data_IF_664855213184
#
_entry.id   IF_664855213184
#
_cell.length_a   1.000
_cell.length_b   1.000
_cell.length_c   1.000
_cell.angle_alpha   90.00
_cell.angle_beta   90.00
_cell.angle_gamma   90.00
#
_symmetry.space_group_name_H-M   'P 1'
#
loop_
_entity.id
_entity.type
_entity.pdbx_description
1 polymer ?
#
# COMPACT_ATOMS: atom_id res chain seq x y z
N UNK A 1 -13.38 -2.51 14.78
CA UNK A 1 -12.88 -3.34 13.47
C UNK A 1 -12.57 -1.89 12.59
N UNK A 2 -11.40 -1.48 13.66
CA UNK A 2 -10.55 -0.32 12.44
C UNK A 2 -9.22 -0.04 13.32
N UNK A 3 -8.97 -0.47 14.19
CA UNK A 3 -7.81 -0.87 15.27
C UNK A 3 -6.77 -1.35 14.86
N UNK A 4 -5.39 -1.57 14.90
CA UNK A 4 -3.79 -1.93 13.91
C UNK A 4 -4.39 -3.16 14.26
N UNK A 5 -4.55 -3.75 15.40
CA UNK A 5 -4.56 -5.21 15.61
C UNK A 5 -6.21 -6.15 14.63
N UNK A 6 -6.97 -5.27 14.71
CA UNK A 6 -8.26 -5.97 13.72
C UNK A 6 -7.84 -5.82 12.47
N UNK A 7 -6.84 -5.34 11.52
CA UNK A 7 -6.70 -4.78 10.27
C UNK A 7 -5.38 -6.01 9.95
N UNK A 8 -4.19 -5.79 10.82
CA UNK A 8 -2.95 -6.09 10.41
C UNK A 8 -2.43 -7.13 11.55
N UNK A 9 -1.94 -8.51 11.17
CA UNK A 9 -0.88 -9.14 12.28
C UNK A 9 0.45 -8.90 11.92
N UNK A 10 1.11 -8.48 12.64
CA UNK A 10 2.36 -7.66 13.01
C UNK A 10 3.41 -8.96 13.38
N UNK A 11 3.24 -9.93 13.61
CA UNK A 11 3.60 -10.65 14.57
C UNK A 11 4.83 -11.43 13.84
N UNK A 12 4.71 -11.38 12.68
CA UNK A 12 5.78 -12.12 11.34
C UNK A 12 6.85 -10.54 10.88
N UNK A 13 6.32 -9.21 11.23
CA UNK A 13 6.77 -8.41 10.33
C UNK A 13 8.14 -7.84 11.41
N UNK A 14 9.19 -7.46 10.43
CA UNK A 14 10.63 -7.13 10.76
C UNK A 14 10.29 -5.73 11.57
N UNK A 15 9.68 -5.10 11.29
CA UNK A 15 9.41 -3.89 11.44
C UNK A 15 7.87 -3.11 12.54
N UNK A 16 7.60 -4.52 13.16
CA UNK A 16 6.48 -4.46 13.98
C UNK A 16 6.60 -3.33 14.44
N UNK A 17 7.48 -2.80 15.17
CA UNK A 17 7.50 -1.51 16.50
C UNK A 17 7.15 -0.46 15.75
N UNK A 18 7.20 0.15 14.43
CA UNK A 18 6.90 0.88 13.72
C UNK A 18 5.23 1.50 14.19
N UNK A 19 4.41 0.17 14.61
CA UNK A 19 3.12 0.57 15.09
C UNK A 19 3.01 0.16 16.40
N UNK A 20 4.41 0.61 17.25
CA UNK A 20 4.04 0.26 18.70
C UNK A 20 3.44 1.84 19.18
N UNK A 21 1.98 1.09 19.70
CA UNK A 21 1.39 2.34 20.19
C UNK A 21 0.48 3.12 19.45
N UNK A 22 0.51 2.97 18.05
CA UNK A 22 -0.65 2.77 17.45
C UNK A 22 -1.98 2.41 17.54
N UNK A 23 -3.19 2.82 17.97
CA UNK A 23 -4.03 2.74 17.73
C UNK A 23 -4.97 2.11 16.39
N UNK A 24 -4.59 3.44 15.62
CA UNK A 24 -5.09 2.89 14.43
C UNK A 24 -3.70 3.20 13.38
N UNK A 25 -4.50 1.87 12.54
CA UNK A 25 -2.62 1.89 11.43
C UNK A 25 -2.58 3.17 10.79
N UNK A 26 -3.06 4.11 10.70
CA UNK A 26 -2.51 5.36 9.88
C UNK A 26 -1.43 6.39 10.47
N UNK A 27 -1.73 5.96 11.65
CA UNK A 27 -0.62 6.51 13.17
C UNK A 27 0.68 6.49 12.87
N UNK A 28 0.91 5.33 11.72
CA UNK A 28 2.19 4.86 11.46
C UNK A 28 3.05 5.78 10.50
N UNK A 29 1.78 6.09 9.44
CA UNK A 29 2.23 7.04 8.02
C UNK A 29 3.30 8.01 8.64
N UNK A 30 3.41 9.09 9.52
CA UNK A 30 4.19 10.03 9.61
C UNK A 30 5.55 9.12 10.30
N UNK A 31 5.69 8.28 10.94
CA UNK A 31 7.01 7.59 11.58
C UNK A 31 7.68 6.85 10.65
N UNK A 32 6.41 6.72 9.26
CA UNK A 32 8.04 5.92 8.72
C UNK A 32 9.04 6.10 8.14
N UNK A 33 9.43 7.39 7.70
CA UNK A 33 10.55 8.14 7.68
C UNK A 33 11.62 7.86 8.87
N UNK A 34 10.92 8.28 10.25
CA UNK A 34 12.12 8.29 11.45
C UNK A 34 12.30 6.81 11.49
N UNK A 35 11.24 6.10 11.17
CA UNK A 35 11.63 4.50 11.52
C UNK A 35 12.86 3.93 10.47
N UNK A 36 12.49 4.04 9.31
CA UNK A 36 13.63 3.76 8.39
C UNK A 36 15.02 4.55 8.62
N UNK A 37 15.42 5.91 9.20
CA UNK A 37 16.55 5.95 8.84
C UNK A 37 16.69 5.28 10.67
N UNK A 38 16.29 5.12 11.96
CA UNK A 38 16.62 4.43 12.36
C UNK A 38 17.04 3.09 12.20
N UNK A 39 16.95 2.29 11.35
CA UNK A 39 16.98 0.53 11.21
C UNK A 39 17.77 0.72 9.70
N UNK A 40 17.77 2.05 8.61
CA UNK A 40 18.63 1.57 7.29
C UNK A 40 19.86 1.11 7.88
N UNK A 41 20.47 -0.14 6.89
CA UNK A 41 21.98 -0.24 6.70
C UNK A 41 21.88 -0.29 4.79
N UNK A 42 22.14 0.76 4.48
CA UNK A 42 22.10 0.86 3.22
C UNK A 42 23.01 -0.31 2.44
N UNK A 43 22.33 -1.57 2.14
CA UNK A 43 23.52 -2.53 1.08
C UNK A 43 21.73 -3.06 -0.13
N UNK A 44 22.59 -3.65 -1.00
CA UNK A 44 21.65 -4.22 -2.35
C UNK A 44 22.18 -5.27 -2.23
N UNK A 45 21.72 -6.20 -1.87
CA UNK A 45 21.81 -8.13 -1.79
C UNK A 45 21.07 -8.38 -3.03
N UNK A 46 20.07 -7.66 -4.24
CA UNK A 46 19.31 -8.28 -5.06
C UNK A 46 20.45 -8.16 -6.03
N UNK A 47 19.20 -9.31 -6.68
CA UNK A 47 19.91 -10.11 -8.44
C UNK A 47 19.25 -9.08 -9.23
N UNK A 48 20.15 -8.16 -9.79
CA UNK A 48 19.70 -7.28 -10.93
C UNK A 48 19.18 -8.62 -12.36
N UNK A 49 18.40 -7.76 -13.11
CA UNK A 49 18.29 -8.65 -14.24
C UNK A 49 18.21 -7.37 -14.91
N UNK A 50 18.94 -6.92 -16.06
CA UNK A 50 18.96 -5.44 -16.66
C UNK A 50 19.73 -4.02 -15.94
N UNK A 51 19.62 -3.18 -15.86
CA UNK A 51 19.87 -2.15 -15.55
C UNK A 51 18.60 -1.16 -14.41
N UNK A 52 18.58 -1.55 -13.40
CA UNK A 52 18.18 -0.47 -12.39
C UNK A 52 18.92 0.56 -11.66
N UNK A 53 17.81 1.66 -11.07
CA UNK A 53 18.22 2.83 -10.30
C UNK A 53 17.97 2.25 -8.88
N UNK A 54 18.97 2.21 -7.96
CA UNK A 54 18.95 1.78 -6.40
C UNK A 54 19.86 2.90 -6.13
N UNK A 55 19.19 4.24 -5.02
CA UNK A 55 19.53 5.13 -4.42
C UNK A 55 20.73 4.50 -3.28
N UNK A 56 21.47 5.62 -2.86
CA UNK A 56 22.20 5.16 -1.42
C UNK A 56 22.23 5.25 0.06
N UNK A 57 20.62 5.11 -0.20
CA UNK A 57 19.67 5.58 0.94
C UNK A 57 18.73 3.62 0.70
N UNK A 58 19.15 2.78 0.83
CA UNK A 58 18.40 2.37 0.02
C UNK A 58 18.85 0.48 0.46
N UNK A 59 18.14 -0.47 1.51
CA UNK A 59 18.36 -1.12 1.54
C UNK A 59 17.45 -2.52 0.96
N UNK A 60 18.17 -3.92 0.13
CA UNK A 60 17.37 -4.50 -0.25
C UNK A 60 17.71 -6.12 0.11
N UNK A 61 17.12 -7.16 0.44
CA UNK A 61 17.24 -8.09 1.07
C UNK A 61 17.68 -8.93 0.18
N UNK A 62 17.99 -10.33 0.64
CA UNK A 62 18.71 -11.18 -0.04
C UNK A 62 17.59 -11.79 -0.75
N UNK A 63 18.27 -12.47 -2.22
CA UNK A 63 16.59 -13.30 -3.02
C UNK A 63 16.01 -12.64 -3.59
N UNK A 64 16.13 -10.78 -3.42
CA UNK A 64 15.07 -9.86 -4.08
C UNK A 64 15.69 -10.21 -5.29
N UNK A 65 15.01 -9.91 -6.84
CA UNK A 65 15.01 -9.66 -7.98
C UNK A 65 14.58 -8.08 -8.05
N UNK A 66 15.38 -7.38 -8.84
CA UNK A 66 15.00 -6.21 -9.20
C UNK A 66 15.24 -6.40 -11.63
N UNK A 67 14.16 -6.02 -11.84
CA UNK A 67 14.07 -5.79 -13.38
C UNK A 67 14.22 -4.47 -13.75
N UNK A 68 14.83 -4.82 -15.19
CA UNK A 68 15.08 -3.47 -16.12
C UNK A 68 14.30 -2.72 -15.71
N UNK A 69 15.03 -0.72 -15.49
CA UNK A 69 14.13 0.34 -15.47
C UNK A 69 13.44 0.74 -14.28
N UNK A 70 13.56 -0.63 -12.79
CA UNK A 70 13.26 -0.25 -11.74
C UNK A 70 13.81 1.47 -11.32
N UNK A 71 13.34 1.93 -10.67
CA UNK A 71 14.04 3.04 -10.45
C UNK A 71 13.53 3.10 -8.75
N UNK A 72 14.70 2.89 -7.32
CA UNK A 72 14.29 2.68 -6.35
C UNK A 72 14.54 3.78 -5.85
N UNK A 73 14.10 5.29 -5.31
CA UNK A 73 15.29 5.89 -4.71
C UNK A 73 15.34 6.59 -3.57
N UNK A 74 15.00 5.92 -2.58
CA UNK A 74 14.62 6.22 -1.22
C UNK A 74 14.66 6.99 -0.37
N UNK A 75 14.67 7.26 0.52
CA UNK A 75 15.05 6.39 2.32
C UNK A 75 14.19 5.13 1.68
N UNK A 76 14.48 4.07 1.44
CA UNK A 76 13.60 2.42 1.39
C UNK A 76 14.40 1.23 2.46
N UNK A 77 13.40 0.59 2.85
CA UNK A 77 14.11 -0.78 2.88
C UNK A 77 13.10 -1.93 2.41
N UNK A 78 13.41 -3.23 2.13
CA UNK A 78 12.73 -3.88 0.69
C UNK A 78 13.45 -5.30 1.53
N UNK A 79 12.95 -5.86 2.25
CA UNK A 79 12.75 -7.42 2.52
C UNK A 79 13.27 -8.50 1.36
N UNK A 80 13.80 -9.22 2.16
CA UNK A 80 13.86 -10.52 1.28
C UNK A 80 12.95 -11.27 0.02
N UNK A 81 13.70 -12.09 -0.73
CA UNK A 81 12.61 -13.02 -2.00
C UNK A 81 11.76 -11.78 -2.59
N UNK A 82 11.60 -10.48 -2.73
CA UNK A 82 10.59 -9.63 -3.68
C UNK A 82 10.83 -9.97 -4.65
N UNK A 83 9.65 -9.51 -5.35
CA UNK A 83 10.36 -9.08 -7.17
C UNK A 83 9.82 -7.51 -7.07
N UNK A 84 10.71 -6.56 -7.67
CA UNK A 84 10.69 -5.45 -8.08
C UNK A 84 10.50 -5.49 -9.28
N UNK A 85 9.64 -5.42 -10.29
CA UNK A 85 9.00 -5.55 -11.45
C UNK A 85 9.49 -4.23 -12.33
N UNK A 86 9.52 -4.81 -13.77
CA UNK A 86 10.08 -3.48 -14.91
C UNK A 86 9.17 -2.52 -14.27
N UNK A 87 10.05 -1.41 -14.58
CA UNK A 87 9.62 0.22 -14.35
C UNK A 87 8.99 0.38 -13.22
N UNK A 88 9.05 -0.16 -11.69
CA UNK A 88 8.59 -0.07 -10.73
C UNK A 88 9.15 0.95 -10.24
N UNK A 89 8.41 2.34 -9.61
CA UNK A 89 8.89 3.33 -8.99
C UNK A 89 9.22 3.60 -7.72
N UNK A 90 9.98 3.05 -6.80
CA UNK A 90 9.71 3.38 -5.78
C UNK A 90 10.03 5.01 -5.17
N UNK A 91 9.66 5.38 -4.27
CA UNK A 91 10.15 7.15 -3.76
C UNK A 91 10.39 6.85 -2.25
N UNK A 92 10.62 7.89 -1.53
CA UNK A 92 10.71 8.04 -0.13
C UNK A 92 10.01 7.46 0.66
N UNK A 93 10.39 7.01 1.81
CA UNK A 93 9.98 6.70 3.03
C UNK A 93 8.83 5.23 2.72
N UNK A 94 9.46 4.02 2.11
CA UNK A 94 8.90 2.97 1.68
C UNK A 94 9.68 1.60 2.20
N UNK A 95 8.89 0.89 2.98
CA UNK A 95 9.01 -0.20 3.93
C UNK A 95 8.21 -1.46 3.76
N UNK A 96 9.30 -2.55 2.86
CA UNK A 96 8.44 -3.69 2.43
C UNK A 96 8.66 -4.76 2.90
N UNK A 97 7.91 -5.60 3.74
CA UNK A 97 8.86 -7.30 4.13
C UNK A 97 8.75 -8.32 3.12
N UNK A 98 9.11 -9.19 3.69
CA UNK A 98 9.62 -10.35 2.80
C UNK A 98 8.26 -11.19 1.57
N UNK A 99 8.92 -11.34 0.36
CA UNK A 99 7.60 -12.22 -0.05
C UNK A 99 6.84 -10.90 -1.14
N UNK A 100 7.13 -9.67 -1.29
CA UNK A 100 6.27 -8.58 -1.40
C UNK A 100 6.92 -8.13 -3.16
N UNK A 101 5.48 -8.27 -3.66
CA UNK A 101 5.72 -8.05 -5.63
C UNK A 101 5.69 -6.00 -5.68
N UNK A 102 6.35 -6.15 -5.44
CA UNK A 102 6.40 -4.24 -6.83
C UNK A 102 6.37 -4.24 -7.69
N UNK A 103 4.90 -4.15 -8.68
CA UNK A 103 4.85 -4.57 -9.85
C UNK A 103 5.44 -3.50 -11.13
N UNK A 104 5.07 -4.18 -12.15
CA UNK A 104 5.02 -3.28 -13.42
C UNK A 104 4.81 -2.13 -13.21
N UNK A 105 5.03 -0.82 -13.59
CA UNK A 105 4.72 0.77 -13.54
C UNK A 105 4.20 0.89 -12.29
N UNK A 106 4.33 0.53 -11.44
CA UNK A 106 3.91 0.79 -9.99
C UNK A 106 4.28 1.74 -9.18
N UNK A 107 3.83 2.68 -8.67
CA UNK A 107 4.48 3.82 -8.13
C UNK A 107 4.63 4.05 -6.34
N UNK A 108 5.00 3.95 -5.64
CA UNK A 108 5.32 3.60 -4.08
C UNK A 108 5.78 4.88 -3.66
N UNK A 109 4.89 5.47 -2.34
CA UNK A 109 5.75 6.57 -1.98
C UNK A 109 5.22 6.65 -0.21
N UNK A 110 6.28 6.71 1.14
CA UNK A 110 5.29 6.91 2.19
C UNK A 110 4.75 5.15 2.39
N UNK A 111 4.65 4.37 2.07
CA UNK A 111 3.64 3.02 2.19
C UNK A 111 4.66 1.95 2.52
N UNK A 112 3.89 1.35 3.69
CA UNK A 112 4.13 0.35 4.38
C UNK A 112 3.61 -1.14 3.48
N UNK A 113 4.14 -2.19 2.99
CA UNK A 113 3.70 -3.51 2.57
C UNK A 113 4.51 -4.50 3.33
N UNK A 114 3.60 -5.02 4.08
CA UNK A 114 3.77 -6.10 5.11
C UNK A 114 4.17 -7.60 4.48
N UNK A 115 4.05 -8.32 4.72
CA UNK A 115 4.98 -9.90 4.36
C UNK A 115 4.03 -10.36 2.98
N UNK A 116 4.31 -10.79 1.93
CA UNK A 116 3.56 -10.90 0.94
C UNK A 116 2.50 -10.02 0.28
N UNK A 117 2.61 -8.74 0.65
CA UNK A 117 1.89 -8.09 -0.16
C UNK A 117 1.92 -7.82 -1.71
N UNK A 118 1.26 -8.12 -2.34
CA UNK A 118 1.48 -8.15 -4.28
C UNK A 118 0.62 -6.60 -4.48
N UNK A 119 1.27 -6.16 -5.37
CA UNK A 119 0.64 -5.00 -6.11
C UNK A 119 1.23 -5.05 -7.54
N UNK A 120 1.17 -5.92 -8.63
CA UNK A 120 1.68 -6.45 -9.46
C UNK A 120 1.33 -5.62 -11.09
N UNK A 121 0.67 -4.66 -10.89
CA UNK A 121 0.40 -4.26 -12.45
C UNK A 121 -0.01 -2.79 -12.05
N UNK A 122 0.58 -1.46 -12.67
CA UNK A 122 0.01 -0.30 -13.20
C UNK A 122 -1.34 0.68 -12.05
N UNK A 123 -0.61 0.69 -10.91
CA UNK A 123 -0.70 1.09 -9.17
C UNK A 123 0.18 2.14 -8.57
N UNK A 124 -0.50 3.49 -7.87
CA UNK A 124 -0.24 4.18 -7.59
C UNK A 124 -0.75 3.53 -5.91
N UNK A 125 0.16 4.13 -5.16
CA UNK A 125 0.49 3.08 -3.54
C UNK A 125 0.94 4.43 -2.63
N UNK A 126 0.06 4.93 -2.42
CA UNK A 126 0.69 6.85 -1.45
C UNK A 126 0.34 6.42 -0.48
N UNK A 127 0.89 7.34 0.14
CA UNK A 127 1.14 7.55 2.32
C UNK A 127 -0.24 5.95 2.57
N UNK A 128 -0.35 4.88 2.42
CA UNK A 128 -1.00 3.87 2.31
C UNK A 128 -0.37 2.52 3.12
N UNK A 129 -0.84 1.60 4.10
CA UNK A 129 -0.83 0.65 4.18
C UNK A 129 -1.11 -1.12 3.92
N UNK A 130 -0.35 -2.08 3.43
CA UNK A 130 -0.53 -2.80 2.91
C UNK A 130 -0.46 -4.04 3.82
N UNK A 131 -1.56 -4.81 4.21
CA UNK A 131 -1.12 -6.07 5.53
C UNK A 131 -0.84 -7.46 4.41
N UNK A 132 -0.95 -8.32 5.15
CA UNK A 132 -0.06 -9.62 5.34
C UNK A 132 -0.46 -10.39 3.78
N UNK A 133 0.23 -10.72 2.45
CA UNK A 133 -0.97 -10.92 1.42
C UNK A 133 -1.73 -9.91 0.75
N UNK A 134 -2.20 -9.28 1.41
CA UNK A 134 -2.91 -8.18 0.80
C UNK A 134 -2.75 -7.65 -0.65
N UNK A 135 -3.49 -8.13 -1.77
CA UNK A 135 -3.96 -7.84 -3.15
C UNK A 135 -4.35 -6.40 -3.20
N UNK A 136 -3.72 -5.98 -4.79
CA UNK A 136 -4.14 -4.70 -5.24
C UNK A 136 -3.97 -5.21 -6.61
N UNK A 137 -5.45 -5.63 -7.44
CA UNK A 137 -5.42 -5.58 -8.96
C UNK A 137 -4.37 -4.53 -9.85
N UNK A 138 -4.83 -5.22 -11.13
CA UNK A 138 -4.20 -3.87 -11.61
C UNK A 138 -4.55 -2.66 -11.84
N UNK A 139 -4.23 -1.25 -11.77
CA UNK A 139 -4.93 -0.57 -12.07
C UNK A 139 -5.61 -0.05 -10.74
N UNK A 140 -5.60 -0.24 -9.87
CA UNK A 140 -5.76 0.08 -8.84
C UNK A 140 -4.79 1.51 -7.78
N UNK A 141 -5.88 1.94 -7.77
CA UNK A 141 -5.51 3.72 -7.22
C UNK A 141 -5.89 3.78 -5.55
N UNK A 142 -4.55 4.20 -4.95
CA UNK A 142 -4.69 4.54 -3.35
C UNK A 142 -4.63 6.46 -3.42
N UNK A 143 -5.62 6.70 -3.61
CA UNK A 143 -5.52 8.15 -3.57
C UNK A 143 -5.51 8.42 -2.63
N UNK A 144 -4.38 9.91 -2.34
CA UNK A 144 -3.61 10.03 -0.76
C UNK A 144 -4.19 11.41 -0.27
N UNK A 145 -4.71 12.46 -1.51
CA UNK A 145 -5.37 13.91 -1.08
C UNK A 145 -6.77 14.40 -1.41
N UNK A 146 -7.38 14.87 -0.98
CA UNK A 146 -8.43 15.43 -1.05
C UNK A 146 -9.13 16.52 -1.63
N UNK A 147 -9.26 16.93 -2.68
CA UNK A 147 -9.35 17.90 -3.78
C UNK A 147 -9.68 18.72 -2.22
N UNK A 148 -10.18 19.19 -2.14
CA UNK A 148 -10.70 20.57 -0.67
C UNK A 148 -9.49 20.46 0.48
N UNK A 149 -8.90 21.61 0.66
CA UNK A 149 -7.86 21.53 1.70
C UNK A 149 -8.25 21.38 3.02
N UNK A 150 -8.31 20.17 3.15
CA UNK A 150 -8.72 19.85 4.45
C UNK A 150 -7.62 18.41 4.78
N UNK A 151 -8.31 17.77 6.24
CA UNK A 151 -7.35 16.51 6.92
C UNK A 151 -8.17 15.25 6.24
N UNK A 152 -7.69 14.60 5.72
CA UNK A 152 -8.18 13.28 5.76
C UNK A 152 -9.09 13.02 6.53
N UNK A 153 -10.22 12.59 6.43
CA UNK A 153 -11.36 11.55 7.40
C UNK A 153 -11.33 10.56 6.97
N UNK A 154 -11.63 9.56 8.07
CA UNK A 154 -12.06 8.08 7.90
C UNK A 154 -13.82 8.27 8.36
N UNK A 155 -14.23 8.00 7.48
CA UNK A 155 -16.12 7.66 7.98
C UNK A 155 -16.49 5.94 8.22
N UNK A 156 -16.49 5.97 9.90
CA UNK A 156 -17.04 4.58 10.05
C UNK A 156 -18.34 4.36 11.10
N UNK A 157 -19.21 3.91 10.82
CA UNK A 157 -20.28 3.78 11.56
C UNK A 157 -20.67 4.70 12.01
N UNK A 158 -21.59 5.67 11.21
CA UNK A 158 -21.83 6.99 11.02
C UNK A 158 -21.59 8.29 11.57
N UNK A 159 -19.78 8.12 12.24
CA UNK A 159 -19.05 8.61 12.65
C UNK A 159 -17.82 9.04 11.73
N UNK A 160 -17.27 10.19 11.70
CA UNK A 160 -16.20 10.73 11.14
C UNK A 160 -15.08 11.41 12.00
N UNK A 161 -13.84 10.42 11.72
CA UNK A 161 -12.46 10.43 12.79
C UNK A 161 -11.94 11.50 11.56
N UNK A 162 -11.37 12.51 12.37
CA UNK A 162 -9.90 13.37 12.24
C UNK A 162 -8.91 12.39 12.00
N UNK A 163 -8.23 12.28 10.79
CA UNK A 163 -7.02 11.64 11.10
C UNK A 163 -5.70 12.21 11.95
N UNK A 164 -5.94 13.78 11.05
CA UNK A 164 -4.56 14.54 11.65
C UNK A 164 -3.93 14.67 10.39
N UNK A 165 -3.87 13.98 9.31
CA UNK A 165 -3.30 13.68 8.09
C UNK A 165 -3.60 14.58 6.97
N UNK A 166 -3.10 15.84 6.70
CA UNK A 166 -3.28 15.89 5.22
C UNK A 166 -3.34 15.08 4.00
N UNK A 167 -2.30 14.07 4.22
CA UNK A 167 -2.58 12.91 2.95
C UNK A 167 -2.33 11.59 3.78
N UNK A 168 -2.95 10.28 3.66
CA UNK A 168 -3.41 9.13 3.98
C UNK A 168 -4.16 8.33 2.72
N UNK A 169 -3.72 7.61 1.93
CA UNK A 169 -4.19 6.66 0.73
C UNK A 169 -6.12 5.59 1.78
N UNK A 170 -4.69 4.42 1.91
CA UNK A 170 -5.62 3.33 2.20
C UNK A 170 -4.91 2.29 3.32
N UNK A 171 -5.90 1.69 4.18
CA UNK A 171 -5.26 0.51 4.71
C UNK A 171 -5.83 -0.49 4.12
N UNK A 172 -5.36 -1.65 3.69
CA UNK A 172 -6.16 -2.66 2.97
C UNK A 172 -5.13 -4.03 4.28
N UNK A 173 -6.55 -4.37 4.65
CA UNK A 173 -6.03 -5.30 5.74
C UNK A 173 -5.75 -6.91 5.47
N UNK A 174 -5.04 -7.53 6.29
CA UNK A 174 -4.62 -8.82 5.53
C UNK A 174 -5.56 -9.71 4.81
N UNK A 175 -4.81 -10.20 3.86
CA UNK A 175 -5.31 -11.01 2.41
C UNK A 175 -6.39 -10.46 2.02
N UNK A 176 -6.83 -9.31 2.53
CA UNK A 176 -7.85 -8.61 1.59
C UNK A 176 -7.32 -8.48 0.12
N UNK A 177 -8.67 -8.58 -0.94
CA UNK A 177 -8.49 -8.14 -2.52
C UNK A 177 -9.08 -7.20 -3.28
N UNK A 178 -8.63 -6.57 -3.55
CA UNK A 178 -8.84 -5.21 -4.40
C UNK A 178 -8.80 -5.35 -5.99
N UNK A 179 -10.15 -5.70 -6.57
CA UNK A 179 -10.14 -5.77 -7.79
C UNK A 179 -9.71 -4.87 -8.43
N UNK A 180 -9.62 -5.45 -10.15
CA UNK A 180 -8.68 -4.32 -10.92
C UNK A 180 -9.15 -2.77 -11.06
N UNK A 181 -8.87 -1.81 -11.55
CA UNK A 181 -9.16 -0.17 -11.56
C UNK A 181 -10.03 0.42 -10.69
N UNK A 182 -9.97 -0.54 -9.53
CA UNK A 182 -10.86 0.38 -7.90
C UNK A 182 -9.92 1.43 -8.03
N UNK A 183 -10.63 2.27 -7.21
CA UNK A 183 -10.54 3.87 -6.40
C UNK A 183 -10.59 3.45 -5.07
N UNK A 184 -9.41 3.25 -4.29
CA UNK A 184 -9.27 3.65 -2.77
C UNK A 184 -9.45 5.41 -2.38
N UNK A 185 -10.41 5.69 -2.27
CA UNK A 185 -10.13 6.91 -1.83
C UNK A 185 -9.66 7.53 -0.74
N UNK A 186 -9.26 8.84 0.04
CA UNK A 186 -8.25 8.96 0.90
C UNK A 186 -9.35 8.42 2.14
N UNK A 187 -8.31 8.27 2.79
CA UNK A 187 -8.83 7.06 3.92
C UNK A 187 -9.74 6.16 4.24
N UNK A 188 -9.52 5.14 2.80
CA UNK A 188 -10.09 4.01 2.86
C UNK A 188 -9.71 2.75 3.71
N UNK A 189 -10.41 1.99 4.16
CA UNK A 189 -9.82 0.90 4.92
C UNK A 189 -10.48 -0.02 4.26
N UNK A 190 -10.20 -1.03 4.07
CA UNK A 190 -10.17 -2.30 3.94
C UNK A 190 -10.03 -3.74 4.67
N UNK A 191 -11.28 -3.85 5.34
CA UNK A 191 -10.98 -5.34 6.48
C UNK A 191 -9.97 -6.19 5.75
N UNK A 192 -9.31 -7.38 6.87
CA UNK A 192 -9.18 -8.63 7.00
C UNK A 192 -10.24 -9.46 5.97
N UNK A 193 -9.65 -10.12 4.87
CA UNK A 193 -9.90 -11.50 4.12
C UNK A 193 -11.58 -10.69 3.29
N UNK A 194 -11.95 -9.42 3.21
CA UNK A 194 -12.34 -8.87 1.88
C UNK A 194 -12.33 -8.78 0.83
N UNK A 195 -13.01 -8.56 0.20
CA UNK A 195 -12.78 -8.91 -1.30
C UNK A 195 -14.26 -7.63 -2.29
N UNK A 196 -13.09 -6.85 -3.07
CA UNK A 196 -13.79 -6.21 -3.71
C UNK A 196 -13.87 -6.03 -5.19
N UNK A 197 -14.97 -6.22 -5.54
CA UNK A 197 -14.96 -6.53 -7.11
C UNK A 197 -14.17 -5.26 -7.95
N UNK A 198 -13.78 -5.57 -9.09
CA UNK A 198 -13.29 -4.62 -10.31
C UNK A 198 -14.13 -3.43 -10.12
N UNK A 199 -13.46 -2.56 -10.40
CA UNK A 199 -14.11 -0.72 -10.47
C UNK A 199 -14.77 -0.42 -9.18
N UNK A 200 -14.27 -0.61 -8.45
CA UNK A 200 -15.17 -0.22 -6.99
C UNK A 200 -14.65 0.59 -6.78
N UNK A 201 -15.20 2.10 -6.16
CA UNK A 201 -14.88 3.35 -5.95
C UNK A 201 -15.32 3.11 -4.22
N UNK A 202 -13.92 3.38 -3.66
CA UNK A 202 -14.59 2.71 -2.19
C UNK A 202 -13.94 4.18 -1.28
N UNK A 203 -14.84 4.23 -0.06
CA UNK A 203 -14.37 5.23 1.01
C UNK A 203 -14.89 4.56 2.02
N UNK A 204 -14.42 5.16 3.38
CA UNK A 204 -14.68 4.50 4.52
C UNK A 204 -13.83 3.12 4.89
N UNK A 205 -15.05 2.45 5.67
CA UNK A 205 -14.55 1.34 6.32
C UNK A 205 -15.46 -0.15 5.41
N UNK A 206 -14.33 -0.74 5.16
CA UNK A 206 -15.17 -1.90 4.47
C UNK A 206 -14.85 -3.10 5.61
N UNK A 207 -15.98 -3.75 6.56
CA UNK A 207 -16.13 -4.71 7.34
C UNK A 207 -14.61 -5.89 6.94
N UNK A 208 -14.08 -6.85 7.52
CA UNK A 208 -13.66 -8.00 7.36
C UNK A 208 -14.52 -9.17 6.35
N UNK A 209 -13.64 -9.93 5.58
CA UNK A 209 -14.73 -11.16 5.72
C UNK A 209 -15.98 -10.38 4.68
N UNK A 210 -16.04 -9.84 4.15
CA UNK A 210 -17.05 -9.43 3.35
C UNK A 210 -16.23 -9.70 1.58
N UNK A 211 -17.67 -9.69 0.95
CA UNK A 211 -17.39 -9.40 -0.65
C UNK A 211 -18.51 -8.18 -1.16
N UNK A 212 -17.54 -7.10 -1.65
CA UNK A 212 -18.11 -6.09 -1.86
C UNK A 212 -18.33 -5.65 -3.36
N UNK A 213 -19.04 -5.74 -4.37
CA UNK A 213 -20.03 -5.60 -5.80
C UNK A 213 -20.31 -4.59 -5.61
N UNK A 214 -19.76 -4.11 -7.34
CA UNK A 214 -20.41 -2.87 -8.03
C UNK A 214 -21.93 -3.50 -8.60
N UNK A 215 -22.83 -2.88 -8.73
CA UNK A 215 -24.28 -2.92 -9.44
C UNK A 215 -24.23 -2.00 -10.18
N UNK A 216 -23.96 -1.67 -11.34
CA UNK A 216 -23.89 -0.85 -12.95
C UNK A 216 -24.88 -1.01 -13.55
N UNK A 217 -25.56 -0.24 -13.84
CA UNK A 217 -26.80 -0.73 -14.88
C UNK A 217 -26.41 0.60 -16.51
N UNK A 218 -25.56 -0.74 -17.71
CA UNK A 218 -25.55 0.00 -18.56
C UNK A 218 -26.76 0.32 -19.91
N UNK A 219 -26.25 1.66 -20.25
CA UNK A 219 -27.34 2.21 -21.09
C UNK A 219 -27.12 2.26 -22.34
N UNK A 220 -27.69 1.60 -23.54
CA UNK A 220 -27.48 1.57 -25.01
C UNK A 220 -28.15 2.68 -25.20
N UNK A 221 -27.52 4.05 -25.95
CA UNK A 221 -28.35 5.37 -26.52
C UNK A 221 -27.91 5.40 -28.07
N UNK A 222 -28.55 5.61 -29.46
CA UNK A 222 -28.21 6.18 -30.06
C UNK A 222 -27.56 7.25 -30.19
N UNK A 223 -26.48 7.46 -30.64
CA UNK A 223 -25.09 8.62 -31.30
C UNK A 223 -25.92 9.46 -31.85
N UNK A 224 -26.09 10.88 -31.15
CA UNK A 224 -26.61 12.07 -31.92
C UNK A 224 -25.74 12.74 -32.48
#
# INVERSE_FOLDING_TARGET
MIRTADLLDLARFEHAALFDGCEFPWQALPRIKDHIRAHLEPANRARLIGTAFVGSEVFVGQGTVIEHGAVIKGPAIIGRNCEIRAGAYVRDNVLVGDGCVLGNSCEFKNAVLLNGAQVPHFSYVGDSILGHKAHLGAGVICSNLKSVKSNVTVVWDGRTIDTGLRKFGAVVGDGADVGCNSVLNPGSIIGRNSVLYPTVNWRGVCPPGVVVKLRQQQEIAAKR
#
